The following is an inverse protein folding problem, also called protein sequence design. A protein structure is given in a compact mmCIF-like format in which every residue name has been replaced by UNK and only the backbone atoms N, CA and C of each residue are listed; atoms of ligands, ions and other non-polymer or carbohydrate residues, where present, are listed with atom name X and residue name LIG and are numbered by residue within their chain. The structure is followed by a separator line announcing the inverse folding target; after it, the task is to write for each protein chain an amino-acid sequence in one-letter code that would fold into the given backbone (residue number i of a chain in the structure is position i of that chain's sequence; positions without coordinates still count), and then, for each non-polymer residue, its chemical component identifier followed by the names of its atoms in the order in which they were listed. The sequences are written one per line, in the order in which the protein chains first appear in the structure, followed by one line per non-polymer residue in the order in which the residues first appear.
data_IF_902481717512
#
_entry.id   IF_902481717512
#
_cell.length_a   1.000
_cell.length_b   1.000
_cell.length_c   1.000
_cell.angle_alpha   90.00
_cell.angle_beta   90.00
_cell.angle_gamma   90.00
#
_symmetry.space_group_name_H-M   'P 1'
#
loop_
_entity.id
_entity.type
_entity.pdbx_description
1 polymer ?
#
# COMPACT_ATOMS: atom_id res chain seq x y z
N UNK A 1 5.89 0.76 1.95
CA UNK A 1 4.40 0.24 2.40
C UNK A 1 3.74 -0.25 0.92
N UNK A 2 3.02 -1.20 1.53
CA UNK A 2 2.04 -2.11 0.49
C UNK A 2 0.74 -1.72 0.69
N UNK A 3 0.06 -1.54 -0.23
CA UNK A 3 -1.56 -1.59 0.25
C UNK A 3 -2.24 -2.63 -1.44
N UNK A 4 -1.96 -3.45 -1.10
CA UNK A 4 -2.08 -4.39 -2.24
C UNK A 4 -3.81 -5.37 -2.22
N UNK A 5 -4.43 -5.49 -3.35
CA UNK A 5 -5.96 -6.14 -3.23
C UNK A 5 -5.33 -7.79 -3.60
N UNK A 6 -5.85 -8.27 -3.15
CA UNK A 6 -5.90 -9.93 -2.91
C UNK A 6 -4.90 -10.58 -2.17
N UNK A 7 -4.90 -11.36 -1.33
CA UNK A 7 -4.01 -12.36 -0.10
C UNK A 7 -3.02 -12.85 -0.83
N UNK A 8 -3.49 -14.14 -2.33
CA UNK A 8 -2.18 -14.15 -2.62
C UNK A 8 -1.78 -13.37 -3.43
N UNK A 9 -1.53 -12.15 -4.21
CA UNK A 9 -0.98 -11.04 -4.78
C UNK A 9 -0.76 -9.98 -4.03
N UNK A 10 -0.78 -10.24 -2.54
CA UNK A 10 0.22 -9.41 -1.09
C UNK A 10 1.43 -10.39 -0.59
N UNK A 11 1.30 -11.67 -0.96
CA UNK A 11 2.64 -12.59 -0.72
C UNK A 11 3.16 -12.34 -1.87
N UNK A 12 2.73 -12.29 -3.49
CA UNK A 12 3.74 -12.18 -4.48
C UNK A 12 4.27 -10.90 -4.43
N UNK A 13 3.78 -9.59 -4.10
CA UNK A 13 3.94 -8.33 -3.96
C UNK A 13 5.24 -8.53 -2.96
N UNK A 14 5.23 -8.75 -1.69
CA UNK A 14 6.25 -8.84 -0.63
C UNK A 14 7.72 -10.00 -0.77
N UNK A 15 7.30 -11.21 -1.09
CA UNK A 15 8.44 -11.74 -2.33
C UNK A 15 9.06 -11.19 -3.33
N UNK A 16 8.61 -10.62 -4.21
CA UNK A 16 9.14 -9.46 -5.56
C UNK A 16 10.04 -8.39 -4.78
N UNK A 17 9.25 -7.72 -3.86
CA UNK A 17 10.47 -6.83 -2.82
C UNK A 17 11.69 -7.62 -1.81
N UNK A 18 11.43 -8.49 -1.37
CA UNK A 18 12.52 -9.47 -0.50
C UNK A 18 13.43 -9.89 -1.97
N UNK A 19 13.42 -10.03 -3.03
CA UNK A 19 14.11 -10.82 -4.29
C UNK A 19 14.83 -9.42 -4.84
N UNK A 20 13.85 -8.60 -4.85
CA UNK A 20 14.63 -7.21 -5.57
C UNK A 20 15.74 -6.58 -4.74
N UNK A 21 15.45 -6.91 -3.46
CA UNK A 21 15.97 -6.20 -2.25
C UNK A 21 17.58 -6.94 -2.23
N UNK A 22 17.14 -8.32 -2.31
CA UNK A 22 18.73 -9.25 -2.14
C UNK A 22 19.42 -9.26 -3.21
N UNK A 23 18.87 -8.71 -4.69
CA UNK A 23 19.57 -9.05 -5.70
C UNK A 23 20.35 -7.55 -6.27
N UNK A 24 19.85 -6.09 -5.26
CA UNK A 24 20.32 -4.92 -5.64
C UNK A 24 20.68 -4.34 -4.52
N UNK A 25 20.73 -5.11 -3.84
CA UNK A 25 21.73 -4.73 -2.25
C UNK A 25 20.97 -3.74 -1.36
N UNK A 26 19.35 -3.74 -1.72
CA UNK A 26 19.03 -3.08 -0.94
C UNK A 26 18.20 -4.17 0.32
N UNK A 27 17.63 -3.52 1.61
CA UNK A 27 17.13 -4.09 2.62
C UNK A 27 16.26 -5.17 2.78
N UNK A 28 15.82 -5.88 3.12
CA UNK A 28 14.25 -5.98 3.47
C UNK A 28 13.45 -5.19 4.57
N UNK A 29 14.41 -4.89 5.54
CA UNK A 29 13.58 -4.60 6.64
C UNK A 29 12.86 -3.00 6.05
N UNK A 30 13.59 -2.36 5.39
CA UNK A 30 12.90 -1.55 4.42
C UNK A 30 11.26 -1.41 3.97
N UNK A 31 10.62 -2.58 4.08
CA UNK A 31 9.34 -3.19 4.05
C UNK A 31 8.45 -3.25 5.60
N UNK A 32 7.97 -1.64 5.18
CA UNK A 32 7.64 -1.38 6.60
C UNK A 32 6.06 -1.98 6.69
N UNK A 33 5.44 -2.80 5.85
CA UNK A 33 3.92 -3.76 6.29
C UNK A 33 4.31 -4.71 5.36
N UNK A 34 3.60 -5.71 6.04
CA UNK A 34 2.44 -6.96 5.20
C UNK A 34 0.90 -6.66 5.19
N UNK A 35 -0.12 -6.63 4.25
CA UNK A 35 -1.14 -6.84 4.30
C UNK A 35 -2.11 -6.83 3.15
N UNK A 36 -3.58 -6.33 3.25
CA UNK A 36 -4.30 -7.17 1.99
C UNK A 36 -5.64 -6.55 2.13
N UNK A 37 -6.05 -5.96 0.85
CA UNK A 37 -7.81 -5.87 1.33
C UNK A 37 -8.23 -6.75 0.13
N UNK A 38 -9.18 -7.31 0.13
CA UNK A 38 -10.35 -8.29 -0.44
C UNK A 38 -11.65 -8.72 0.09
N UNK A 39 -11.95 -9.38 -0.61
CA UNK A 39 -13.77 -9.76 -0.97
C UNK A 39 -14.73 -8.75 -1.27
N UNK A 40 -14.23 -7.83 -2.22
CA UNK A 40 -14.93 -6.99 -3.12
C UNK A 40 -15.55 -5.77 -1.47
N UNK A 41 -14.49 -5.22 -0.64
CA UNK A 41 -14.96 -3.51 0.09
C UNK A 41 -15.76 -2.76 -0.63
N UNK A 42 -16.59 -1.92 0.01
CA UNK A 42 -17.10 -0.51 -0.05
C UNK A 42 -15.93 0.70 -0.15
N UNK A 43 -16.42 1.58 -0.93
CA UNK A 43 -15.58 2.82 -1.11
C UNK A 43 -15.00 3.35 0.15
N UNK A 44 -16.04 3.09 0.79
CA UNK A 44 -15.66 3.41 2.64
C UNK A 44 -14.57 2.70 3.26
N UNK A 45 -14.43 1.12 3.29
CA UNK A 45 -13.88 0.67 4.04
C UNK A 45 -12.56 0.43 3.27
N UNK A 46 -12.43 0.94 2.03
CA UNK A 46 -11.33 0.67 1.29
C UNK A 46 -10.50 1.98 1.90
N UNK A 47 -11.07 3.10 1.71
CA UNK A 47 -10.82 4.94 2.42
C UNK A 47 -10.03 4.60 3.85
N UNK A 48 -10.90 4.17 4.69
CA UNK A 48 -10.62 3.62 5.88
C UNK A 48 -8.92 3.23 6.19
N UNK A 49 -9.10 2.01 5.53
CA UNK A 49 -8.10 1.11 5.08
C UNK A 49 -6.76 2.30 4.56
N UNK A 50 -6.86 2.57 3.72
CA UNK A 50 -5.77 3.64 3.03
C UNK A 50 -5.88 5.38 4.17
N UNK A 51 -6.18 5.35 4.78
CA UNK A 51 -5.88 6.63 5.47
C UNK A 51 -5.44 6.00 6.85
N UNK A 52 -5.72 4.62 7.30
CA UNK A 52 -4.47 3.90 8.28
C UNK A 52 -2.90 3.77 7.74
N UNK A 53 -2.66 3.51 6.65
CA UNK A 53 -1.58 3.28 5.63
C UNK A 53 -1.20 4.59 6.03
N UNK A 54 -1.62 6.03 5.46
CA UNK A 54 -1.61 7.15 5.20
C UNK A 54 -0.84 7.62 6.35
N UNK A 55 -2.10 7.39 7.47
CA UNK A 55 -1.61 7.59 8.63
C UNK A 55 0.13 7.11 9.39
N UNK A 56 -0.34 6.42 9.34
CA UNK A 56 1.52 5.01 9.48
C UNK A 56 2.55 5.57 9.24
N UNK A 57 2.44 6.14 7.48
CA UNK A 57 3.83 6.48 6.78
C UNK A 57 4.18 7.70 6.80
N UNK A 58 3.16 8.94 7.38
CA UNK A 58 3.78 10.11 7.78
C UNK A 58 4.27 10.17 9.05
N UNK A 59 3.98 9.51 10.02
CA UNK A 59 4.27 9.53 11.35
C UNK A 59 5.87 10.15 11.57
N UNK A 60 6.73 10.13 10.85
CA UNK A 60 8.27 10.49 11.12
C UNK A 60 8.71 10.25 9.63
N UNK A 61 9.97 10.97 9.37
CA UNK A 61 10.94 10.83 8.15
C UNK A 61 11.80 9.83 8.48
N UNK A 62 11.84 9.12 7.51
CA UNK A 62 12.96 8.19 6.82
C UNK A 62 14.12 8.45 7.86
N UNK A 63 14.62 7.68 8.43
CA UNK A 63 15.83 7.64 9.32
C UNK A 63 16.76 8.03 8.81
N UNK A 64 17.20 7.85 7.41
CA UNK A 64 18.63 8.05 6.03
C UNK A 64 18.25 9.00 5.22
N UNK A 65 16.83 10.27 6.15
CA UNK A 65 16.21 10.82 4.92
C UNK A 65 15.89 10.50 3.70
N UNK A 66 15.31 9.07 3.56
CA UNK A 66 15.42 8.85 1.86
C UNK A 66 13.23 8.92 1.48
N UNK A 67 13.48 9.37 0.54
CA UNK A 67 11.94 9.03 0.28
C UNK A 67 11.02 7.64 0.27
N UNK A 68 10.21 8.20 0.83
CA UNK A 68 8.91 6.70 1.14
C UNK A 68 8.11 6.51 -0.03
N UNK A 69 7.95 5.06 -0.51
CA UNK A 69 7.04 4.18 -1.17
C UNK A 69 6.57 3.59 -0.98
N UNK A 70 5.24 4.40 -1.68
CA UNK A 70 3.90 2.87 -1.55
C UNK A 70 3.77 2.68 -2.59
N UNK A 71 3.21 0.96 -2.80
CA UNK A 71 2.97 0.41 -4.22
C UNK A 71 1.32 0.54 -3.78
N UNK A 72 1.07 0.61 -4.40
CA UNK A 72 -0.80 0.20 -4.53
C UNK A 72 -0.84 -0.90 -5.76
N UNK A 73 -1.31 -2.29 -5.59
CA UNK A 73 -1.21 -3.26 -6.28
C UNK A 73 -2.17 -4.01 -6.43
N UNK A 74 -2.04 -5.32 -6.94
CA UNK A 74 -2.68 -6.34 -7.18
C UNK A 74 -3.21 -7.31 -8.28
N UNK A 75 -3.68 -8.23 -7.72
CA UNK A 75 -4.28 -9.49 -9.01
C UNK A 75 -5.45 -8.73 -9.79
N UNK A 76 -5.61 -9.27 -11.07
CA UNK A 76 -7.09 -9.34 -11.58
C UNK A 76 -8.06 -9.80 -11.03
N UNK A 77 -8.76 -8.79 -10.37
CA UNK A 77 -10.17 -9.06 -9.79
C UNK A 77 -10.83 -9.85 -10.00
N UNK A 78 -11.69 -10.66 -9.67
CA UNK A 78 -13.14 -11.80 -10.41
C UNK A 78 -13.92 -10.72 -9.88
N UNK A 79 -14.12 -10.31 -8.61
CA UNK A 79 -15.48 -9.83 -8.39
C UNK A 79 -15.23 -7.92 -7.72
N UNK A 80 -14.41 -7.69 -7.22
CA UNK A 80 -13.92 -6.35 -6.56
C UNK A 80 -14.45 -5.50 -7.56
N UNK A 81 -15.55 -4.19 -7.26
CA UNK A 81 -15.26 -3.29 -8.42
C UNK A 81 -13.80 -2.32 -8.01
N UNK A 82 -13.28 -2.14 -8.82
CA UNK A 82 -11.69 -1.63 -8.86
C UNK A 82 -12.08 0.10 -8.71
N UNK A 83 -13.24 0.65 -9.71
CA UNK A 83 -13.19 2.32 -9.72
C UNK A 83 -14.09 2.60 -7.82
N UNK A 84 -14.45 1.35 -7.52
CA UNK A 84 -15.16 2.06 -5.97
C UNK A 84 -14.18 1.73 -4.81
N UNK A 85 -13.46 0.68 -5.00
CA UNK A 85 -11.92 0.70 -4.37
C UNK A 85 -10.69 1.92 -4.63
N UNK A 86 -10.36 1.89 -5.55
CA UNK A 86 -9.75 3.34 -6.13
C UNK A 86 -10.43 4.65 -6.04
N UNK A 87 -11.67 4.78 -5.75
CA UNK A 87 -12.40 6.01 -5.28
C UNK A 87 -11.81 6.28 -3.79
N UNK A 88 -12.42 5.32 -3.22
CA UNK A 88 -11.64 5.56 -1.20
C UNK A 88 -10.73 5.88 -1.05
N UNK A 89 -9.37 4.81 -1.92
CA UNK A 89 -7.82 5.11 -1.88
C UNK A 89 -7.91 6.98 -2.50
N UNK A 90 -8.70 7.19 -3.20
CA UNK A 90 -7.90 8.80 -4.03
C UNK A 90 -8.43 9.58 -2.77
N UNK A 91 -10.06 9.64 -2.32
CA UNK A 91 -10.57 10.48 -1.20
C UNK A 91 -9.65 9.92 -0.05
N UNK A 92 -8.53 9.42 0.46
CA UNK A 92 -8.03 9.49 1.17
C UNK A 92 -6.50 10.25 0.93
N UNK A 93 -5.91 10.03 -0.91
CA UNK A 93 -5.14 10.69 -1.13
C UNK A 93 -5.32 11.82 -0.63
N UNK A 94 -6.73 12.73 -1.29
CA UNK A 94 -6.68 14.31 -1.15
C UNK A 94 -6.83 14.41 0.28
N UNK A 95 -7.08 14.04 0.97
CA UNK A 95 -7.33 14.33 2.51
C UNK A 95 -5.82 14.44 3.62
N UNK A 96 -4.85 13.62 2.86
CA UNK A 96 -3.62 13.01 3.11
C UNK A 96 -2.40 14.21 2.66
N UNK A 97 -2.93 15.10 1.11
CA UNK A 97 -1.70 15.50 0.64
C UNK A 97 -0.81 16.48 0.95
N UNK A 98 -1.71 17.04 2.32
CA UNK A 98 -0.37 18.32 2.99
C UNK A 98 0.53 17.99 3.68
N UNK A 99 0.30 16.55 4.34
CA UNK A 99 0.80 15.56 4.98
C UNK A 99 1.90 14.62 4.29
N UNK A 100 1.83 14.46 2.98
CA UNK A 100 2.63 13.68 2.14
C UNK A 100 3.62 14.21 1.51
N UNK A 101 4.09 15.68 1.79
CA UNK A 101 4.92 16.58 1.03
C UNK A 101 5.87 16.32 2.17
#
# INVERSE_FOLDING_TARGET
WTMVAGGGASVVYADTIADYAGATGGNISDLANYGEYSGGPTTGETKFYAQTLFDLMTRHKDPEGRDKILIIGGAIANFTDVAKTFTGIIQALEEYAEKEK
#
